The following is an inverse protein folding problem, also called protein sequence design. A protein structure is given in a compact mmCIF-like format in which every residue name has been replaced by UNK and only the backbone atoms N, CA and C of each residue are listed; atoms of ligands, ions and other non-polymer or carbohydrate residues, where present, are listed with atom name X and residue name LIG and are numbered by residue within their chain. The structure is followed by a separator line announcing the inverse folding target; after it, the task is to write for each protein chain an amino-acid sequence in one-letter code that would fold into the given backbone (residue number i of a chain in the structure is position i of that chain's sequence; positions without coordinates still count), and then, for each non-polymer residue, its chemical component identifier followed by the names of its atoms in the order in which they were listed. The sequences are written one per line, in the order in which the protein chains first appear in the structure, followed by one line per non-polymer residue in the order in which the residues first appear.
data_IF_383565232193
#
_entry.id   IF_383565232193
#
_cell.length_a   1.000
_cell.length_b   1.000
_cell.length_c   1.000
_cell.angle_alpha   90.00
_cell.angle_beta   90.00
_cell.angle_gamma   90.00
#
_symmetry.space_group_name_H-M   'P 1'
#
loop_
_entity.id
_entity.type
_entity.pdbx_description
1 polymer ?
#
# COMPACT_ATOMS: atom_id res chain seq x y z
N UNK A 1 -48.09 42.36 30.05
CA UNK A 1 -46.64 41.93 29.54
C UNK A 1 -46.00 40.55 30.11
N UNK A 2 -46.04 40.57 31.53
CA UNK A 2 -45.01 40.03 32.26
C UNK A 2 -45.90 38.65 32.64
N UNK A 3 -46.96 37.75 31.63
CA UNK A 3 -47.36 36.03 31.67
C UNK A 3 -46.82 35.41 30.77
N UNK A 4 -46.98 36.39 29.43
CA UNK A 4 -46.20 35.59 28.41
C UNK A 4 -44.74 35.54 28.44
N UNK A 5 -43.72 35.95 29.20
CA UNK A 5 -42.27 35.61 29.25
C UNK A 5 -41.98 34.06 30.32
N UNK A 6 -42.79 34.37 31.10
CA UNK A 6 -42.69 33.18 32.13
C UNK A 6 -43.22 31.41 31.57
N UNK A 7 -44.24 31.82 30.91
CA UNK A 7 -44.49 30.36 30.29
C UNK A 7 -43.55 30.50 28.84
N UNK A 8 -42.82 30.65 28.57
CA UNK A 8 -41.71 30.65 27.06
C UNK A 8 -40.74 29.87 28.46
N UNK A 9 -40.18 31.06 29.26
CA UNK A 9 -39.07 30.58 30.03
C UNK A 9 -39.35 28.88 30.87
N UNK A 10 -40.34 28.60 31.05
CA UNK A 10 -40.76 27.22 32.08
C UNK A 10 -40.97 26.45 30.57
N UNK A 11 -41.14 26.30 29.11
CA UNK A 11 -41.29 25.72 28.17
C UNK A 11 -39.79 25.19 27.34
N UNK A 12 -38.73 26.30 27.62
CA UNK A 12 -37.35 26.01 26.85
C UNK A 12 -36.86 25.50 28.38
N UNK A 13 -36.51 25.39 29.51
CA UNK A 13 -36.32 25.08 30.35
C UNK A 13 -36.91 23.07 30.74
N UNK A 14 -38.46 23.19 30.53
CA UNK A 14 -38.67 21.70 30.44
C UNK A 14 -37.79 21.11 29.42
N UNK A 15 -37.94 21.67 27.78
CA UNK A 15 -37.05 21.35 26.83
C UNK A 15 -35.82 21.16 27.27
N UNK A 16 -34.66 21.96 27.51
CA UNK A 16 -33.59 21.66 28.10
C UNK A 16 -32.97 20.86 29.44
N UNK A 17 -34.41 20.30 29.90
CA UNK A 17 -34.35 19.61 30.80
C UNK A 17 -34.53 18.15 30.13
N UNK A 18 -35.36 18.06 29.36
CA UNK A 18 -35.83 16.57 28.38
C UNK A 18 -34.25 16.06 27.58
N UNK A 19 -34.01 17.88 26.82
CA UNK A 19 -32.80 17.25 26.33
C UNK A 19 -31.19 16.96 26.38
N UNK A 20 -31.00 17.37 28.36
CA UNK A 20 -29.77 16.92 29.46
C UNK A 20 -30.30 15.53 29.26
N UNK A 21 -31.56 14.88 30.14
CA UNK A 21 -32.44 13.70 30.29
C UNK A 21 -32.30 13.09 28.94
N UNK A 22 -31.76 13.39 27.47
CA UNK A 22 -31.51 12.34 26.33
C UNK A 22 -30.22 12.12 26.39
N UNK A 23 -29.20 12.99 26.82
CA UNK A 23 -27.74 13.19 26.99
C UNK A 23 -27.23 11.97 27.88
N UNK A 24 -27.77 11.32 28.93
CA UNK A 24 -27.16 10.70 30.01
C UNK A 24 -27.61 9.46 29.93
N UNK A 25 -28.71 8.72 28.31
CA UNK A 25 -28.38 7.42 28.13
C UNK A 25 -27.21 7.10 27.38
N UNK A 26 -26.74 5.63 27.27
CA UNK A 26 -26.20 4.87 26.58
C UNK A 26 -26.01 5.83 24.77
N UNK A 27 -24.48 6.27 25.21
CA UNK A 27 -23.66 6.19 24.13
C UNK A 27 -23.80 5.34 23.03
N UNK A 28 -24.50 5.54 21.89
CA UNK A 28 -24.44 4.81 21.02
C UNK A 28 -22.88 5.10 20.09
N UNK A 29 -22.35 4.16 19.98
CA UNK A 29 -20.65 4.49 19.40
C UNK A 29 -21.05 4.32 18.10
N UNK A 30 -21.30 5.41 17.52
CA UNK A 30 -21.27 5.59 16.37
C UNK A 30 -19.72 4.95 15.35
N UNK A 31 -19.38 4.07 14.84
CA UNK A 31 -18.66 3.77 14.20
C UNK A 31 -17.34 4.64 13.53
N UNK A 32 -18.10 5.26 12.87
CA UNK A 32 -17.39 6.51 11.73
C UNK A 32 -17.05 7.54 12.60
N UNK A 33 -17.68 8.05 13.59
CA UNK A 33 -17.08 8.71 14.57
C UNK A 33 -16.21 8.53 15.74
N UNK A 34 -15.74 7.54 15.55
CA UNK A 34 -14.62 7.30 16.73
C UNK A 34 -13.39 7.33 16.32
N UNK A 35 -12.62 7.91 16.99
CA UNK A 35 -11.14 8.60 16.74
C UNK A 35 -9.83 7.73 16.90
N UNK A 36 -9.11 7.43 15.91
CA UNK A 36 -8.00 6.17 15.71
C UNK A 36 -7.26 5.91 17.15
N UNK A 37 -7.42 6.87 18.03
CA UNK A 37 -6.59 6.76 19.35
C UNK A 37 -7.80 5.54 20.23
N UNK A 38 -9.19 5.83 19.92
CA UNK A 38 -9.71 4.76 20.68
C UNK A 38 -10.28 3.88 19.89
N UNK A 39 -10.31 3.55 18.74
CA UNK A 39 -9.83 2.19 17.73
C UNK A 39 -8.56 1.68 18.64
N UNK A 40 -7.35 2.32 17.93
CA UNK A 40 -6.10 1.63 18.80
C UNK A 40 -5.75 1.07 20.15
N UNK A 41 -6.85 1.74 21.24
CA UNK A 41 -7.23 1.23 22.64
C UNK A 41 -7.50 0.30 22.67
N UNK A 42 -8.81 0.29 22.20
CA UNK A 42 -9.86 -0.95 21.87
C UNK A 42 -8.93 -2.25 20.93
N UNK A 43 -8.37 -2.13 19.97
CA UNK A 43 -7.91 -3.11 19.53
C UNK A 43 -6.94 -3.78 20.02
N UNK A 44 -5.57 -3.11 20.52
CA UNK A 44 -4.84 -3.57 21.36
C UNK A 44 -4.98 -4.18 23.18
N UNK A 45 -6.30 -4.01 23.66
CA UNK A 45 -6.80 -4.68 24.38
C UNK A 45 -6.46 -6.29 24.11
N UNK A 46 -6.99 -6.29 23.20
CA UNK A 46 -7.16 -7.81 22.84
C UNK A 46 -5.85 -8.37 22.10
N UNK A 47 -5.03 -7.73 21.93
CA UNK A 47 -3.78 -8.04 21.06
C UNK A 47 -2.82 -8.73 21.92
N UNK A 48 -2.21 -10.13 21.91
CA UNK A 48 -1.61 -10.75 22.48
C UNK A 48 0.12 -10.40 21.68
N UNK A 49 1.01 -10.88 22.27
CA UNK A 49 2.23 -10.74 20.97
C UNK A 49 2.11 -11.58 20.19
N UNK A 50 2.39 -11.41 18.74
CA UNK A 50 2.09 -12.86 17.90
C UNK A 50 3.28 -13.77 18.05
N UNK A 51 3.01 -14.81 18.72
CA UNK A 51 3.37 -16.01 18.89
C UNK A 51 3.25 -16.62 17.88
N UNK A 52 2.33 -16.65 16.60
CA UNK A 52 1.41 -17.75 15.53
C UNK A 52 1.84 -16.96 14.28
N UNK A 53 2.95 -17.63 14.17
CA UNK A 53 3.90 -17.66 12.16
C UNK A 53 2.78 -18.55 11.48
N UNK A 54 2.23 -18.00 10.33
CA UNK A 54 1.97 -18.85 9.45
C UNK A 54 2.42 -18.80 8.21
N UNK A 55 1.49 -19.17 6.60
CA UNK A 55 2.56 -18.46 5.53
C UNK A 55 1.36 -17.80 5.11
N UNK A 56 1.41 -16.91 5.51
CA UNK A 56 0.10 -15.38 5.23
C UNK A 56 0.50 -15.52 3.61
N UNK A 57 1.85 -14.98 3.25
CA UNK A 57 1.58 -14.81 1.96
C UNK A 57 1.16 -15.92 1.18
N UNK A 58 1.24 -17.14 0.73
CA UNK A 58 0.65 -18.28 0.27
C UNK A 58 -1.10 -18.07 0.73
N UNK A 59 -1.40 -18.06 1.56
CA UNK A 59 -2.84 -17.61 1.81
C UNK A 59 -3.25 -16.20 1.09
N UNK A 60 -2.35 -15.02 1.29
CA UNK A 60 -2.88 -13.61 0.50
C UNK A 60 -2.70 -14.01 -1.08
N UNK A 61 -2.53 -14.82 -1.76
CA UNK A 61 -1.65 -15.32 -3.20
C UNK A 61 -3.39 -16.17 -3.52
N UNK A 62 -4.04 -16.90 -2.52
CA UNK A 62 -5.00 -17.83 -2.87
C UNK A 62 -6.19 -16.22 -2.41
N UNK A 63 -5.99 -16.27 -2.12
CA UNK A 63 -7.14 -15.19 -1.45
C UNK A 63 -7.09 -14.32 -2.49
N UNK A 64 -6.38 -13.66 -2.98
CA UNK A 64 -6.24 -13.04 -4.52
C UNK A 64 -6.83 -13.08 -5.64
N UNK A 65 -6.34 -14.63 -6.01
CA UNK A 65 -6.83 -15.16 -7.08
C UNK A 65 -8.31 -15.35 -6.69
N UNK A 66 -8.60 -16.16 -5.73
CA UNK A 66 -10.26 -16.33 -5.79
C UNK A 66 -11.07 -14.70 -6.17
N UNK A 67 -10.87 -13.46 -5.38
CA UNK A 67 -11.32 -12.84 -5.35
C UNK A 67 -11.22 -11.68 -6.88
N UNK A 68 -9.76 -11.82 -7.52
CA UNK A 68 -10.08 -11.23 -8.66
C UNK A 68 -10.84 -12.40 -9.56
N UNK A 69 -10.66 -13.48 -9.29
CA UNK A 69 -11.97 -13.95 -10.15
C UNK A 69 -13.24 -13.98 -10.11
N UNK A 70 -13.49 -14.10 -8.66
CA UNK A 70 -14.86 -13.73 -8.54
C UNK A 70 -15.60 -12.24 -8.83
N UNK A 71 -15.06 -11.52 -8.69
CA UNK A 71 -15.18 -10.08 -9.11
C UNK A 71 -15.33 -9.54 -10.77
N UNK A 72 -14.49 -10.95 -11.86
CA UNK A 72 -14.98 -10.70 -12.81
C UNK A 72 -15.97 -11.46 -13.14
N UNK A 73 -16.65 -12.18 -12.69
CA UNK A 73 -17.75 -13.24 -12.97
C UNK A 73 -18.70 -12.01 -12.68
N UNK A 74 -18.61 -11.21 -11.68
CA UNK A 74 -19.27 -10.03 -10.79
C UNK A 74 -19.77 -8.97 -12.85
N UNK A 75 -18.58 -8.63 -12.94
CA UNK A 75 -18.50 -7.86 -13.82
C UNK A 75 -19.18 -8.67 -15.43
N UNK A 76 -18.94 -9.57 -15.59
CA UNK A 76 -19.37 -10.27 -16.91
C UNK A 76 -20.88 -10.34 -16.89
N UNK A 77 -21.52 -10.80 -15.25
CA UNK A 77 -22.79 -11.41 -14.99
C UNK A 77 -23.53 -10.24 -15.40
N UNK A 78 -23.24 -8.69 -14.50
CA UNK A 78 -24.02 -7.93 -14.46
C UNK A 78 -23.89 -6.63 -15.11
N UNK A 79 -22.48 -6.30 -15.68
CA UNK A 79 -22.32 -5.54 -17.15
C UNK A 79 -22.18 -6.22 -18.50
N UNK A 80 -21.84 -7.03 -18.87
CA UNK A 80 -22.10 -8.07 -20.01
C UNK A 80 -20.25 -7.81 -20.28
N UNK A 81 -19.21 -7.22 -19.85
CA UNK A 81 -18.09 -7.12 -19.91
C UNK A 81 -17.87 -8.32 -20.69
N UNK A 82 -17.12 -8.61 -21.70
CA UNK A 82 -16.09 -9.66 -21.87
C UNK A 82 -15.44 -9.75 -21.91
N UNK A 83 -14.49 -9.30 -20.59
CA UNK A 83 -12.95 -9.60 -20.15
C UNK A 83 -12.93 -11.07 -20.10
N UNK A 84 -11.60 -11.59 -21.29
CA UNK A 84 -11.20 -12.92 -20.89
C UNK A 84 -10.10 -13.32 -19.94
N UNK A 85 -11.34 -14.19 -18.88
CA UNK A 85 -11.23 -14.98 -17.69
C UNK A 85 -9.67 -15.62 -17.71
N UNK A 86 -8.75 -15.98 -19.19
CA UNK A 86 -7.86 -17.10 -19.03
C UNK A 86 -6.45 -16.06 -18.97
N UNK A 87 -6.30 -14.97 -18.93
CA UNK A 87 -5.12 -13.74 -18.81
C UNK A 87 -4.28 -13.63 -17.23
N UNK A 88 -5.25 -13.66 -16.33
CA UNK A 88 -4.98 -13.65 -14.96
C UNK A 88 -3.36 -14.42 -14.45
N UNK A 89 -2.70 -13.94 -14.47
CA UNK A 89 -1.86 -14.48 -13.58
C UNK A 89 -1.87 -14.92 -12.27
N UNK A 90 -1.83 -16.20 -12.30
CA UNK A 90 -2.25 -16.81 -10.62
C UNK A 90 -0.79 -16.86 -9.58
N UNK A 91 -1.03 -16.28 -8.94
CA UNK A 91 -0.29 -16.75 -7.60
C UNK A 91 -0.16 -18.44 -7.34
N UNK A 92 0.74 -18.84 -7.50
CA UNK A 92 1.16 -20.09 -6.99
C UNK A 92 1.88 -20.16 -5.66
N UNK A 93 0.69 -21.15 -4.64
CA UNK A 93 1.25 -20.95 -3.13
C UNK A 93 2.70 -21.92 -3.01
N UNK A 94 3.44 -21.59 -1.94
CA UNK A 94 4.71 -22.46 -1.72
C UNK A 94 3.96 -24.00 -1.49
N UNK A 95 4.93 -24.85 -1.89
CA UNK A 95 4.65 -26.35 -2.22
C UNK A 95 4.57 -26.82 -0.49
N UNK A 96 3.72 -27.19 -0.12
CA UNK A 96 3.36 -27.95 1.10
C UNK A 96 2.36 -27.08 2.27
N UNK A 97 2.29 -25.92 1.32
CA UNK A 97 0.88 -24.57 1.99
C UNK A 97 -0.17 -25.40 2.73
N UNK A 98 -0.40 -25.30 3.81
CA UNK A 98 -1.94 -26.01 4.60
C UNK A 98 -2.27 -24.69 5.23
N UNK A 99 -3.63 -24.40 4.72
CA UNK A 99 -4.25 -23.30 5.19
C UNK A 99 -5.40 -23.41 6.67
N UNK A 100 -5.10 -22.91 7.43
CA UNK A 100 -5.71 -22.95 8.76
C UNK A 100 -7.57 -23.16 8.70
N UNK A 101 -7.46 -23.76 7.88
CA UNK A 101 -9.60 -24.56 8.08
C UNK A 101 -10.25 -23.91 8.98
N UNK A 102 -9.88 -24.40 10.25
CA UNK A 102 -10.42 -24.34 11.34
C UNK A 102 -10.71 -22.81 11.65
N UNK A 103 -9.70 -21.99 11.80
CA UNK A 103 -9.07 -20.54 12.09
C UNK A 103 -10.33 -19.77 10.98
N UNK A 104 -10.23 -20.02 9.94
CA UNK A 104 -11.05 -19.77 8.70
C UNK A 104 -12.32 -20.01 8.45
N UNK A 105 -12.43 -21.43 9.20
CA UNK A 105 -14.53 -21.46 9.38
C UNK A 105 -14.73 -20.35 10.74
N UNK A 106 -14.07 -20.42 11.36
CA UNK A 106 -14.31 -20.12 12.97
C UNK A 106 -14.40 -18.46 12.42
N UNK A 107 -13.70 -17.08 11.60
CA UNK A 107 -13.95 -15.98 11.44
C UNK A 107 -15.10 -16.17 9.81
N UNK A 108 -15.48 -17.36 8.80
CA UNK A 108 -16.37 -16.98 8.62
C UNK A 108 -17.96 -16.83 9.04
N UNK A 109 -17.79 -17.94 10.34
CA UNK A 109 -19.26 -18.16 11.36
C UNK A 109 -19.31 -16.94 12.04
N UNK A 110 -18.12 -16.55 12.36
CA UNK A 110 -18.27 -14.58 13.23
C UNK A 110 -18.92 -13.91 12.31
N UNK A 111 -19.02 -13.97 10.62
CA UNK A 111 -19.23 -12.65 9.73
C UNK A 111 -20.82 -13.20 9.37
N UNK A 112 -21.08 -13.90 9.50
CA UNK A 112 -22.40 -15.30 8.92
C UNK A 112 -23.92 -14.39 9.99
N UNK A 113 -24.72 -14.01 8.58
CA UNK A 113 -26.38 -13.81 9.32
C UNK A 113 -26.16 -12.89 10.54
N UNK A 114 -25.61 -11.75 10.04
CA UNK A 114 -25.23 -10.60 11.43
C UNK A 114 -26.29 -9.80 10.63
N UNK A 115 -27.23 -8.61 11.76
CA UNK A 115 -28.34 -7.61 10.99
C UNK A 115 -26.98 -6.49 10.65
N UNK A 116 -28.05 -5.51 9.44
CA UNK A 116 -27.20 -4.65 9.17
C UNK A 116 -27.16 -3.54 10.24
N UNK A 117 -25.86 -3.13 11.25
CA UNK A 117 -25.87 -2.47 12.04
C UNK A 117 -24.50 -2.03 11.99
N UNK A 118 -23.99 -0.53 12.35
CA UNK A 118 -22.36 0.30 12.78
C UNK A 118 -22.17 -0.75 13.73
N UNK A 119 -23.25 -1.08 14.86
CA UNK A 119 -22.60 -1.32 16.52
C UNK A 119 -22.29 -2.77 16.23
N UNK A 120 -22.94 -3.68 15.36
CA UNK A 120 -22.74 -4.95 14.95
C UNK A 120 -21.65 -5.49 14.17
N UNK A 121 -21.39 -4.15 13.13
CA UNK A 121 -20.31 -4.25 12.35
C UNK A 121 -19.10 -4.20 13.80
N UNK A 122 -19.08 -3.16 14.03
CA UNK A 122 -18.36 -2.79 15.03
C UNK A 122 -17.91 -4.26 16.40
N UNK A 123 -18.60 -4.81 16.56
CA UNK A 123 -18.47 -5.91 17.67
C UNK A 123 -17.73 -6.92 16.71
N UNK A 124 -18.83 -7.29 15.78
CA UNK A 124 -18.28 -8.23 14.89
C UNK A 124 -16.44 -8.22 14.19
N UNK A 125 -15.98 -7.22 14.39
CA UNK A 125 -14.58 -6.42 13.76
C UNK A 125 -14.06 -6.83 15.16
N UNK A 126 -14.62 -6.45 16.14
CA UNK A 126 -13.86 -6.97 17.49
C UNK A 126 -13.51 -8.52 17.94
N UNK A 127 -14.77 -8.99 17.92
CA UNK A 127 -14.62 -10.59 18.07
C UNK A 127 -13.42 -11.39 17.06
N UNK A 128 -13.60 -11.01 15.46
CA UNK A 128 -12.83 -11.27 15.14
C UNK A 128 -11.10 -11.24 15.23
N UNK A 129 -10.94 -9.65 15.73
CA UNK A 129 -9.41 -9.59 15.70
C UNK A 129 -9.34 -10.26 17.13
N UNK A 130 -9.89 -10.53 18.01
CA UNK A 130 -9.98 -11.38 19.11
C UNK A 130 -9.68 -12.90 19.07
N UNK A 131 -10.40 -13.47 18.58
CA UNK A 131 -10.00 -14.82 17.77
C UNK A 131 -8.71 -15.04 16.77
N UNK A 132 -8.35 -13.56 16.61
CA UNK A 132 -7.12 -13.73 16.27
C UNK A 132 -5.65 -13.17 16.48
N UNK A 133 -5.81 -12.81 17.92
CA UNK A 133 -5.11 -12.13 19.19
C UNK A 133 -3.60 -12.50 18.96
N UNK A 134 -3.66 -13.86 18.51
CA UNK A 134 -2.13 -14.58 18.38
C UNK A 134 -1.70 -13.78 17.27
N UNK A 135 -2.06 -13.45 16.02
CA UNK A 135 -1.52 -13.10 15.11
C UNK A 135 -0.79 -11.62 15.25
N UNK A 136 -0.27 -11.78 14.20
CA UNK A 136 0.19 -10.57 13.44
C UNK A 136 -0.61 -9.68 12.76
N UNK A 137 -0.30 -8.17 13.02
CA UNK A 137 -1.99 -7.34 11.99
C UNK A 137 -1.67 -7.63 10.76
N UNK A 138 -1.12 -8.10 10.04
CA UNK A 138 -1.72 -8.43 8.65
C UNK A 138 -2.12 -9.52 8.23
N UNK A 139 -1.80 -10.66 9.08
CA UNK A 139 -2.33 -12.00 9.14
C UNK A 139 -3.37 -11.85 9.87
N UNK A 140 -3.60 -11.13 10.59
CA UNK A 140 -5.01 -10.31 10.89
C UNK A 140 -6.21 -10.60 9.66
N UNK A 141 -5.82 -9.56 9.19
CA UNK A 141 -6.76 -8.70 7.84
C UNK A 141 -6.41 -9.61 6.47
N UNK A 142 -5.24 -10.79 6.58
CA UNK A 142 -5.61 -11.67 5.38
C UNK A 142 -6.22 -12.85 5.48
N UNK A 143 -6.07 -13.72 6.95
CA UNK A 143 -7.45 -14.12 7.33
C UNK A 143 -8.68 -13.73 7.23
N UNK A 144 -8.75 -12.74 7.37
CA UNK A 144 -10.46 -12.35 7.94
C UNK A 144 -10.65 -12.40 6.24
N UNK A 145 -9.58 -11.76 5.42
CA UNK A 145 -10.47 -11.43 3.85
C UNK A 145 -10.73 -13.16 3.10
N UNK A 146 -9.62 -14.25 3.73
CA UNK A 146 -9.28 -15.11 3.14
C UNK A 146 -11.08 -15.90 3.72
N UNK A 147 -11.25 -15.95 4.91
CA UNK A 147 -12.66 -16.53 5.12
C UNK A 147 -13.76 -15.71 4.55
N UNK A 148 -13.79 -14.42 4.04
CA UNK A 148 -14.73 -14.05 3.30
C UNK A 148 -14.50 -14.46 2.18
N UNK A 149 -13.68 -14.65 1.51
CA UNK A 149 -13.52 -14.88 0.00
C UNK A 149 -13.50 -16.23 -0.55
N UNK A 150 -13.88 -17.27 0.59
CA UNK A 150 -13.92 -18.73 0.79
C UNK A 150 -15.73 -18.94 -0.10
N UNK A 151 -16.43 -17.42 0.89
CA UNK A 151 -17.79 -17.63 0.95
C UNK A 151 -18.08 -17.20 -0.81
N UNK A 152 -17.77 -15.50 -0.20
CA UNK A 152 -17.83 -14.62 -1.75
C UNK A 152 -17.41 -15.29 -2.82
N UNK A 153 -16.28 -16.01 -3.15
CA UNK A 153 -15.34 -16.99 -4.39
C UNK A 153 -16.86 -17.98 -4.61
N UNK A 154 -17.37 -18.97 -3.77
CA UNK A 154 -17.72 -20.18 -3.86
C UNK A 154 -19.15 -19.54 -4.35
N UNK A 155 -19.62 -18.84 -4.32
CA UNK A 155 -21.00 -17.67 -4.63
C UNK A 155 -21.52 -17.26 -5.75
N UNK A 156 -20.26 -17.01 -6.31
CA UNK A 156 -20.13 -16.41 -7.68
C UNK A 156 -19.69 -17.48 -8.26
N UNK A 157 -18.96 -18.54 -7.89
CA UNK A 157 -18.37 -20.27 -8.27
C UNK A 157 -20.02 -20.52 -8.93
N UNK A 158 -21.15 -21.18 -7.64
CA UNK A 158 -21.99 -21.44 -8.35
C UNK A 158 -22.91 -20.97 -8.82
N UNK A 159 -23.03 -19.16 -9.09
CA UNK A 159 -23.52 -18.32 -9.88
C UNK A 159 -23.45 -19.02 -11.77
N UNK A 160 -22.33 -19.10 -11.50
CA UNK A 160 -21.38 -19.51 -13.51
C UNK A 160 -22.25 -20.77 -13.05
N UNK A 161 -21.78 -21.84 -12.67
CA UNK A 161 -21.93 -23.22 -12.83
C UNK A 161 -23.49 -24.14 -12.62
N UNK A 162 -24.32 -23.00 -11.84
CA UNK A 162 -26.11 -23.52 -11.59
C UNK A 162 -26.57 -23.88 -13.11
N UNK A 163 -26.44 -23.76 -14.32
CA UNK A 163 -27.01 -23.58 -15.47
C UNK A 163 -26.15 -25.08 -16.00
N UNK A 164 -24.76 -25.34 -15.69
CA UNK A 164 -24.60 -26.77 -16.56
C UNK A 164 -24.15 -27.65 -15.61
N UNK A 165 -24.44 -27.64 -14.07
CA UNK A 165 -23.80 -28.62 -13.29
C UNK A 165 -25.13 -28.66 -12.23
N UNK A 166 -25.65 -30.10 -12.04
CA UNK A 166 -27.04 -30.39 -11.10
C UNK A 166 -26.64 -30.36 -9.71
N UNK A 167 -25.77 -30.69 -9.63
CA UNK A 167 -24.62 -30.58 -8.06
C UNK A 167 -24.65 -29.14 -7.70
N UNK A 168 -24.07 -28.10 -8.56
CA UNK A 168 -24.34 -26.67 -8.10
C UNK A 168 -25.12 -26.10 -8.67
N UNK A 169 -26.29 -26.61 -9.08
CA UNK A 169 -27.84 -26.10 -9.14
C UNK A 169 -28.35 -25.98 -7.46
N UNK A 170 -28.06 -27.60 -7.20
CA UNK A 170 -28.74 -28.06 -5.89
C UNK A 170 -28.13 -26.68 -4.60
N UNK A 171 -26.73 -26.54 -4.93
CA UNK A 171 -26.22 -26.03 -3.52
C UNK A 171 -26.43 -25.04 -3.69
N UNK A 172 -26.56 -23.86 -5.09
CA UNK A 172 -26.90 -22.58 -5.24
C UNK A 172 -28.15 -22.06 -4.92
N UNK A 173 -29.27 -23.11 -5.06
CA UNK A 173 -30.60 -22.99 -4.12
C UNK A 173 -30.36 -22.77 -2.48
N UNK A 174 -29.49 -23.65 -1.97
CA UNK A 174 -29.86 -23.84 -0.41
C UNK A 174 -28.97 -22.28 -0.19
N UNK A 175 -27.76 -21.46 -1.13
CA UNK A 175 -26.73 -20.39 -0.79
C UNK A 175 -27.97 -19.35 -1.31
N UNK A 176 -29.19 -19.43 -2.13
CA UNK A 176 -30.05 -18.58 -2.54
C UNK A 176 -29.46 -17.51 -3.73
N UNK A 177 -28.11 -17.94 -4.41
CA UNK A 177 -27.75 -17.88 -5.68
C UNK A 177 -28.76 -17.40 -6.89
N UNK A 178 -30.06 -17.77 -6.74
CA UNK A 178 -30.97 -17.84 -7.55
C UNK A 178 -31.74 -16.36 -7.56
N UNK A 179 -31.76 -15.80 -5.76
CA UNK A 179 -32.82 -15.00 -5.98
C UNK A 179 -32.03 -13.38 -6.09
N UNK A 180 -30.73 -13.60 -5.54
CA UNK A 180 -30.26 -12.96 -6.03
C UNK A 180 -30.30 -12.17 -8.28
N UNK A 181 -30.17 -13.38 -8.64
CA UNK A 181 -29.69 -13.49 -10.07
C UNK A 181 -31.06 -13.27 -11.16
N UNK A 182 -31.92 -13.61 -10.47
CA UNK A 182 -33.83 -13.52 -11.12
C UNK A 182 -33.46 -11.96 -11.84
N UNK A 183 -33.99 -12.04 -12.99
CA UNK A 183 -33.80 -11.02 -13.69
C UNK A 183 -34.42 -9.94 -13.37
N UNK A 184 -35.43 -9.40 -12.73
CA UNK A 184 -35.90 -8.27 -11.74
C UNK A 184 -35.50 -8.21 -10.55
N UNK A 185 -34.45 -8.95 -9.65
CA UNK A 185 -34.27 -8.37 -9.13
C UNK A 185 -32.19 -7.89 -8.85
N UNK A 186 -32.17 -9.09 -9.90
CA UNK A 186 -30.40 -8.56 -10.54
C UNK A 186 -31.01 -7.36 -10.80
N UNK A 187 -31.73 -6.52 -12.14
CA UNK A 187 -32.18 -5.34 -12.41
C UNK A 187 -32.12 -3.97 -11.18
N UNK A 188 -33.17 -4.50 -10.17
CA UNK A 188 -33.51 -3.71 -8.76
C UNK A 188 -31.99 -3.62 -8.21
N UNK A 189 -31.14 -4.84 -8.28
CA UNK A 189 -30.25 -4.76 -6.81
C UNK A 189 -28.56 -4.63 -7.91
N UNK A 190 -28.79 -4.19 -8.60
CA UNK A 190 -27.45 -4.15 -10.03
C UNK A 190 -26.49 -2.94 -9.11
N UNK A 191 -27.03 -1.94 -9.49
CA UNK A 191 -25.96 -0.91 -8.43
C UNK A 191 -25.33 -1.17 -6.93
N UNK A 192 -26.11 -1.92 -5.85
CA UNK A 192 -25.74 -2.06 -5.20
C UNK A 192 -24.24 -3.51 -4.66
N UNK A 193 -24.77 -4.59 -6.12
CA UNK A 193 -24.15 -5.44 -6.69
C UNK A 193 -22.53 -4.87 -7.01
N UNK A 194 -22.39 -3.59 -7.52
CA UNK A 194 -21.19 -3.26 -8.36
C UNK A 194 -20.80 -2.04 -7.09
N UNK A 195 -21.32 -1.48 -6.52
CA UNK A 195 -20.94 -0.64 -5.35
C UNK A 195 -20.17 -1.87 -4.44
N UNK A 196 -20.74 -3.02 -3.92
CA UNK A 196 -20.37 -4.16 -3.13
C UNK A 196 -18.93 -4.87 -3.80
N UNK A 197 -19.27 -5.24 -5.28
CA UNK A 197 -17.48 -5.49 -5.88
C UNK A 197 -16.51 -4.46 -6.32
N UNK A 198 -16.38 -3.02 -6.43
CA UNK A 198 -15.80 -2.12 -6.57
C UNK A 198 -15.18 -2.05 -4.91
N UNK A 199 -16.04 -1.92 -3.90
CA UNK A 199 -15.30 -2.17 -2.03
C UNK A 199 -14.59 -3.31 -1.62
N UNK A 200 -15.13 -4.53 -2.54
CA UNK A 200 -13.99 -5.48 -2.34
C UNK A 200 -12.87 -5.69 -2.63
N UNK A 201 -12.70 -5.21 -4.53
CA UNK A 201 -11.45 -4.88 -4.66
C UNK A 201 -10.82 -3.52 -4.04
N UNK A 202 -11.57 -2.22 -4.15
CA UNK A 202 -10.47 -1.70 -3.08
C UNK A 202 -10.01 -1.92 -1.90
N UNK A 203 -10.84 -2.98 -0.56
CA UNK A 203 -10.24 -3.59 0.48
C UNK A 203 -9.27 -4.47 0.17
N UNK A 204 -9.32 -5.36 -0.45
CA UNK A 204 -8.31 -6.35 -1.43
C UNK A 204 -6.87 -5.43 -1.38
N UNK A 205 -6.97 -4.03 -2.09
CA UNK A 205 -5.59 -3.22 -2.56
C UNK A 205 -5.09 -2.70 -0.96
N UNK A 206 -5.81 -2.39 0.42
CA UNK A 206 -5.62 -1.90 0.96
C UNK A 206 -4.38 -3.03 1.70
N UNK A 207 -5.17 -4.20 1.89
CA UNK A 207 -4.50 -5.74 2.37
C UNK A 207 -3.18 -5.81 1.60
N UNK A 208 -3.31 -5.84 0.52
CA UNK A 208 -2.28 -5.75 -0.26
C UNK A 208 -0.70 -4.53 0.33
N UNK A 209 -1.73 -3.27 0.50
CA UNK A 209 -0.54 -2.43 0.79
C UNK A 209 -0.06 -2.85 1.81
N UNK A 210 -0.60 -3.50 3.16
CA UNK A 210 -0.10 -3.79 4.30
C UNK A 210 0.93 -5.01 4.41
N UNK A 211 0.60 -5.89 3.29
CA UNK A 211 1.24 -7.00 3.18
C UNK A 211 2.47 -6.47 2.63
N UNK A 212 2.62 -5.38 1.38
CA UNK A 212 3.60 -4.67 1.52
C UNK A 212 4.72 -3.88 2.40
N UNK A 213 3.97 -3.32 3.34
CA UNK A 213 4.29 -3.08 4.88
C UNK A 213 5.10 -3.82 5.28
N UNK A 214 4.25 -4.95 5.74
CA UNK A 214 4.91 -6.15 6.37
C UNK A 214 5.98 -6.54 5.66
N UNK A 215 6.43 -6.73 4.74
CA UNK A 215 7.69 -7.13 3.80
C UNK A 215 8.98 -5.84 3.78
N UNK A 216 8.33 -4.76 4.50
CA UNK A 216 9.76 -3.95 4.53
C UNK A 216 9.90 -3.67 5.82
N UNK A 217 8.89 -4.40 6.80
CA UNK A 217 9.32 -4.01 8.14
C UNK A 217 11.22 -4.83 8.39
N UNK A 218 11.71 -4.98 7.71
CA UNK A 218 13.28 -5.60 8.05
C UNK A 218 13.97 -4.79 7.95
N UNK A 219 13.76 -3.49 7.77
CA UNK A 219 14.67 -2.79 7.35
C UNK A 219 14.43 -1.49 8.93
N UNK A 220 15.69 -1.30 9.18
CA UNK A 220 15.99 -0.27 10.07
C UNK A 220 15.40 1.25 10.43
N UNK A 221 14.17 1.10 11.28
CA UNK A 221 13.61 2.68 11.26
C UNK A 221 14.67 3.70 11.24
N UNK A 222 16.02 3.82 11.55
CA UNK A 222 17.22 4.83 11.34
C UNK A 222 17.40 5.26 9.91
N UNK A 223 16.85 3.85 9.02
CA UNK A 223 17.33 4.35 7.77
C UNK A 223 15.85 4.62 7.08
N UNK A 224 14.69 3.99 7.80
CA UNK A 224 13.83 4.14 6.71
C UNK A 224 12.54 5.08 8.24
N UNK A 225 12.67 6.15 8.26
CA UNK A 225 11.76 6.67 9.54
C UNK A 225 10.22 6.76 9.02
N UNK A 226 10.08 6.54 7.84
CA UNK A 226 8.02 6.60 7.68
C UNK A 226 7.84 5.50 7.41
N UNK A 227 8.43 4.14 7.33
CA UNK A 227 7.83 2.59 7.59
C UNK A 227 7.76 3.02 9.11
N UNK A 228 8.46 3.23 10.37
CA UNK A 228 8.22 3.59 11.60
C UNK A 228 6.83 3.70 11.80
N UNK A 229 6.48 5.31 11.49
CA UNK A 229 5.53 5.96 11.31
C UNK A 229 4.30 5.28 10.67
N UNK A 230 4.63 4.77 9.21
CA UNK A 230 3.46 3.93 8.90
C UNK A 230 3.07 2.55 9.33
N UNK A 231 3.82 2.32 9.71
CA UNK A 231 3.78 0.48 10.98
C UNK A 231 2.72 0.85 12.27
N UNK A 232 3.10 2.19 12.60
CA UNK A 232 2.32 2.74 14.18
C UNK A 232 1.25 2.71 13.74
N UNK A 233 0.40 3.13 12.31
CA UNK A 233 -1.00 3.37 12.00
C UNK A 233 -1.71 2.40 11.30
N UNK A 234 -0.77 0.79 11.39
CA UNK A 234 -1.29 -0.35 10.44
C UNK A 234 -2.30 -1.04 11.02
N UNK A 235 -2.02 -1.47 12.89
CA UNK A 235 -3.56 -1.89 13.74
C UNK A 235 -4.56 -1.23 13.36
N UNK A 236 -4.52 -0.07 12.77
CA UNK A 236 -6.28 0.75 12.76
C UNK A 236 -6.60 0.43 11.27
N UNK A 237 -5.81 0.42 10.61
CA UNK A 237 -6.00 0.28 8.77
C UNK A 237 -5.94 -1.22 8.70
N UNK A 238 -5.71 -1.74 9.46
CA UNK A 238 -6.34 -3.32 9.45
C UNK A 238 -7.54 -3.99 10.06
N UNK A 239 -8.11 -3.11 11.33
CA UNK A 239 -9.56 -2.98 11.94
C UNK A 239 -10.68 -2.37 10.69
N UNK A 240 -9.79 -1.32 10.31
CA UNK A 240 -11.07 -0.24 8.79
C UNK A 240 -10.67 -1.89 8.23
N UNK A 241 -10.12 -2.05 7.36
CA UNK A 241 -10.05 -3.62 6.60
C UNK A 241 -11.09 -4.59 6.87
N UNK A 242 -10.94 -5.23 8.52
CA UNK A 242 -11.93 -6.36 9.11
C UNK A 242 -13.06 -5.96 8.85
N UNK A 243 -13.43 -3.98 9.21
CA UNK A 243 -14.81 -3.57 9.41
C UNK A 243 -15.50 -3.59 8.06
N UNK A 244 -14.80 -3.14 7.18
CA UNK A 244 -15.53 -3.19 5.62
C UNK A 244 -15.78 -5.03 5.22
N UNK A 245 -15.21 -5.87 5.01
CA UNK A 245 -15.23 -7.25 4.74
C UNK A 245 -16.52 -7.93 5.59
N UNK A 246 -16.65 -7.41 6.94
CA UNK A 246 -17.39 -7.55 7.65
C UNK A 246 -18.47 -7.29 6.99
N UNK A 247 -18.61 -5.91 6.33
CA UNK A 247 -19.83 -4.93 5.71
C UNK A 247 -20.69 -5.79 4.96
N UNK A 248 -19.38 -5.86 3.84
CA UNK A 248 -19.51 -6.60 2.44
C UNK A 248 -20.13 -8.08 3.02
N UNK A 249 -19.76 -8.87 3.84
CA UNK A 249 -20.67 -10.27 4.00
C UNK A 249 -22.09 -10.02 4.71
N UNK A 250 -22.09 -8.85 5.45
CA UNK A 250 -23.68 -8.65 5.61
C UNK A 250 -24.48 -8.12 4.34
N UNK A 251 -23.83 -7.14 3.22
CA UNK A 251 -24.27 -7.24 2.05
C UNK A 251 -24.62 -7.97 1.18
N UNK A 252 -24.48 -9.14 1.17
CA UNK A 252 -24.26 -10.41 0.61
C UNK A 252 -25.56 -11.00 0.91
N UNK A 253 -25.63 -11.36 2.52
CA UNK A 253 -26.45 -11.77 2.78
C UNK A 253 -27.84 -10.85 2.44
N UNK A 254 -28.06 -9.13 2.76
CA UNK A 254 -29.09 -8.93 2.25
C UNK A 254 -29.56 -9.10 0.96
N UNK A 255 -28.47 -9.21 -0.11
CA UNK A 255 -28.37 -9.21 -1.35
C UNK A 255 -29.55 -10.82 -1.92
N UNK A 256 -28.97 -11.51 -1.23
CA UNK A 256 -29.33 -12.91 -1.62
C UNK A 256 -30.67 -13.23 -0.74
N UNK A 257 -31.48 -11.96 0.45
CA UNK A 257 -32.46 -12.40 1.62
C UNK A 257 -33.85 -11.78 0.03
N UNK A 258 -34.86 -12.17 0.67
CA UNK A 258 -35.99 -11.45 -0.04
C UNK A 258 -36.49 -10.22 1.27
N UNK A 259 -35.87 -9.81 1.87
CA UNK A 259 -36.23 -8.86 2.82
C UNK A 259 -35.31 -7.37 2.08
N UNK A 260 -35.99 -6.09 1.65
CA UNK A 260 -35.66 -5.16 1.23
C UNK A 260 -35.27 -4.96 2.43
N UNK A 261 -33.94 -4.51 3.36
CA UNK A 261 -32.85 -4.04 4.02
C UNK A 261 -32.31 -3.11 3.83
N UNK A 262 -32.10 -2.20 4.15
CA UNK A 262 -31.05 -0.87 3.84
C UNK A 262 -29.59 -1.24 4.56
N UNK A 263 -28.57 -0.98 3.87
CA UNK A 263 -27.47 -1.59 3.88
C UNK A 263 -26.41 -0.35 3.46
N UNK A 264 -26.28 0.89 3.87
CA UNK A 264 -25.79 1.57 3.17
C UNK A 264 -24.16 1.24 3.24
N UNK A 265 -23.19 0.90 2.05
CA UNK A 265 -22.08 0.40 2.16
C UNK A 265 -20.88 2.31 1.42
N UNK A 266 -21.63 3.14 1.51
CA UNK A 266 -20.75 4.44 1.00
C UNK A 266 -19.88 4.85 2.05
N UNK A 267 -20.35 4.72 3.65
CA UNK A 267 -19.62 5.50 4.62
C UNK A 267 -18.19 4.40 4.61
N UNK A 268 -17.66 3.00 4.41
CA UNK A 268 -17.20 1.90 4.63
C UNK A 268 -16.58 2.29 3.11
N UNK A 269 -16.73 2.15 1.77
CA UNK A 269 -15.90 3.25 0.59
C UNK A 269 -15.44 4.34 1.25
N UNK A 270 -15.84 5.65 1.60
CA UNK A 270 -15.20 6.87 1.51
C UNK A 270 -13.75 6.13 2.44
N UNK A 271 -14.13 5.43 3.73
CA UNK A 271 -13.50 5.37 4.69
C UNK A 271 -12.53 4.29 4.32
N UNK A 272 -12.56 2.94 3.14
CA UNK A 272 -11.22 2.63 2.72
C UNK A 272 -10.22 2.89 1.62
N UNK A 273 -11.26 4.05 0.72
CA UNK A 273 -10.54 4.99 -0.10
C UNK A 273 -9.79 5.75 0.68
N UNK A 274 -10.07 6.64 1.65
CA UNK A 274 -8.88 6.73 2.27
C UNK A 274 -7.90 6.65 2.45
N UNK A 275 -8.11 4.91 3.29
CA UNK A 275 -7.42 4.38 4.25
C UNK A 275 -6.32 3.51 2.76
N UNK A 276 -6.52 3.87 2.05
CA UNK A 276 -5.89 3.11 0.66
C UNK A 276 -4.72 4.50 0.31
N UNK A 277 -5.51 5.69 -0.06
CA UNK A 277 -4.87 6.58 -0.35
C UNK A 277 -3.22 6.80 0.40
N UNK A 278 -3.60 7.15 1.83
CA UNK A 278 -2.98 7.51 2.88
C UNK A 278 -1.63 6.22 2.73
N UNK A 279 -1.65 4.97 2.86
CA UNK A 279 -0.97 4.13 2.16
C UNK A 279 -0.21 3.79 1.23
N UNK A 280 -0.33 4.21 -0.11
CA UNK A 280 -0.02 4.40 -1.01
C UNK A 280 0.95 5.52 -1.33
N UNK A 281 0.51 6.53 -0.63
CA UNK A 281 1.64 7.91 -0.66
C UNK A 281 2.95 7.43 0.64
N UNK A 282 2.48 6.63 1.92
CA UNK A 282 3.29 6.34 2.72
C UNK A 282 4.12 5.16 2.46
N UNK A 283 3.89 4.41 1.15
CA UNK A 283 4.54 3.37 0.47
C UNK A 283 5.81 4.04 -0.21
N UNK A 284 5.45 4.94 -1.01
CA UNK A 284 6.07 5.88 -2.26
C UNK A 284 6.99 6.56 -1.36
N UNK A 285 6.95 7.13 -0.29
CA UNK A 285 7.89 7.67 0.71
C UNK A 285 8.82 6.79 1.48
N UNK A 286 8.30 5.40 2.03
CA UNK A 286 9.61 4.95 2.20
C UNK A 286 10.50 3.88 1.40
N UNK A 287 9.63 3.05 -0.13
CA UNK A 287 10.24 3.02 -0.87
C UNK A 287 11.85 3.90 -1.44
N UNK A 288 11.53 5.69 -1.42
CA UNK A 288 12.71 6.30 -1.86
C UNK A 288 13.72 6.25 -0.90
N UNK A 289 12.92 6.26 1.03
CA UNK A 289 14.14 6.07 1.75
C UNK A 289 14.92 4.74 1.44
N UNK A 290 14.57 3.56 1.57
CA UNK A 290 14.89 2.27 1.13
C UNK A 290 16.01 2.41 0.51
N UNK A 291 15.80 3.09 -1.36
CA UNK A 291 16.45 3.15 -2.32
C UNK A 291 17.57 4.36 -1.61
N UNK A 292 17.49 5.28 -1.31
CA UNK A 292 18.87 6.44 -0.39
C UNK A 292 19.78 5.26 0.47
N UNK A 293 19.17 4.51 1.27
CA UNK A 293 19.59 3.94 2.22
C UNK A 293 20.20 2.85 1.64
N UNK A 294 20.08 1.73 0.68
CA UNK A 294 20.34 0.81 0.01
C UNK A 294 21.47 1.22 -1.09
N UNK A 295 21.63 2.55 -1.14
CA UNK A 295 22.59 3.55 -2.11
C UNK A 295 23.53 3.77 -1.12
N UNK A 296 23.37 4.47 -0.16
CA UNK A 296 24.26 4.93 0.97
C UNK A 296 25.18 3.53 1.15
N UNK A 297 24.63 2.32 2.25
CA UNK A 297 24.94 1.30 2.37
C UNK A 297 26.44 0.65 1.34
N UNK A 298 25.60 0.62 -0.01
CA UNK A 298 26.19 -0.19 -1.11
C UNK A 298 27.89 0.97 -1.06
N UNK A 299 27.87 2.40 -1.22
CA UNK A 299 28.78 2.84 -1.32
C UNK A 299 29.62 2.69 -0.46
N UNK A 300 29.27 2.95 1.06
CA UNK A 300 30.08 2.47 2.24
C UNK A 300 30.74 1.46 1.86
N UNK A 301 30.24 0.05 1.19
CA UNK A 301 30.94 -1.19 1.16
C UNK A 301 31.98 -0.86 0.48
N UNK A 302 31.90 0.06 -1.08
CA UNK A 302 32.17 -0.09 -1.78
C UNK A 302 33.35 1.21 -1.41
N UNK A 303 33.43 2.03 -0.40
CA UNK A 303 34.33 2.78 0.04
C UNK A 303 35.60 2.56 0.80
N UNK A 304 34.88 0.62 1.45
CA UNK A 304 35.88 0.52 2.81
C UNK A 304 36.62 -0.73 2.53
N UNK A 305 36.35 -1.25 1.04
CA UNK A 305 37.46 -2.52 0.67
C UNK A 305 37.20 -2.34 -0.88
N UNK A 306 37.76 -1.12 -1.53
CA UNK A 306 37.76 -0.35 -2.76
C UNK A 306 38.70 -1.58 -3.46
N UNK A 307 37.92 -2.52 -4.98
CA UNK A 307 38.97 -3.35 -5.42
C UNK A 307 39.96 -2.45 -6.47
N UNK A 308 38.70 -1.67 -7.21
CA UNK A 308 39.46 -0.17 -8.06
C UNK A 308 39.00 0.99 -7.65
N UNK A 309 39.77 2.14 -8.18
CA UNK A 309 38.91 3.29 -8.51
C UNK A 309 37.77 3.43 -8.94
N UNK A 310 38.04 2.94 -10.51
CA UNK A 310 37.71 2.79 -11.21
C UNK A 310 36.32 2.22 -10.82
N UNK A 311 35.42 1.68 -10.29
CA UNK A 311 34.57 1.28 -9.25
C UNK A 311 33.98 2.08 -8.33
N UNK A 312 35.06 2.43 -7.69
CA UNK A 312 34.58 4.05 -6.93
C UNK A 312 34.00 4.89 -7.83
N UNK A 313 34.62 5.30 -8.38
CA UNK A 313 34.35 5.95 -9.38
C UNK A 313 32.98 6.29 -10.24
N UNK A 314 32.54 4.61 -10.64
CA UNK A 314 31.06 4.37 -11.00
C UNK A 314 30.24 4.28 -10.18
N UNK A 315 30.87 3.76 -9.36
CA UNK A 315 29.01 3.89 -8.28
C UNK A 315 29.38 5.20 -7.80
N UNK A 316 29.98 6.33 -7.92
CA UNK A 316 29.79 7.53 -6.93
C UNK A 316 28.80 8.36 -8.07
N UNK A 317 29.15 8.01 -9.69
CA UNK A 317 28.78 9.49 -10.42
C UNK A 317 27.66 8.44 -12.13
N UNK A 318 27.75 6.98 -11.72
CA UNK A 318 26.72 6.58 -12.54
C UNK A 318 25.46 5.95 -11.57
N UNK A 319 24.72 5.98 -12.51
CA UNK A 319 22.99 5.08 -12.05
C UNK A 319 23.48 3.38 -12.29
N UNK A 320 23.08 2.64 -11.89
CA UNK A 320 23.65 0.96 -12.12
C UNK A 320 23.26 0.90 -13.25
N UNK A 321 24.11 0.57 -14.24
CA UNK A 321 23.73 0.13 -15.67
C UNK A 321 24.00 1.08 -17.02
N UNK A 322 23.97 2.46 -16.52
CA UNK A 322 24.54 3.14 -17.76
C UNK A 322 25.94 4.20 -17.60
N UNK A 323 27.31 3.06 -17.54
CA UNK A 323 28.26 4.11 -17.71
C UNK A 323 28.75 4.54 -18.97
N UNK A 324 27.94 6.29 -18.66
CA UNK A 324 28.67 7.13 -20.00
C UNK A 324 30.08 7.25 -19.83
N UNK A 325 30.59 7.34 -21.18
CA UNK A 325 31.56 7.77 -21.78
C UNK A 325 32.59 9.12 -20.89
N UNK A 326 33.71 9.48 -20.14
CA UNK A 326 34.15 10.58 -20.14
C UNK A 326 34.53 11.27 -20.95
N UNK A 327 35.21 12.69 -20.77
CA UNK A 327 35.75 13.71 -22.19
C UNK A 327 37.11 14.27 -21.62
N UNK A 328 38.18 13.61 -22.23
CA UNK A 328 39.41 13.84 -22.28
C UNK A 328 39.75 15.28 -22.89
N UNK A 329 39.53 16.44 -21.41
CA UNK A 329 39.76 17.76 -21.89
C UNK A 329 41.30 18.16 -22.62
N UNK A 330 41.82 17.41 -23.12
CA UNK A 330 43.19 17.84 -23.73
C UNK A 330 43.36 17.40 -25.47
N UNK A 331 42.42 16.13 -25.19
CA UNK A 331 42.19 15.49 -26.98
C UNK A 331 40.63 16.41 -27.34
N UNK A 332 40.12 16.69 -26.29
CA UNK A 332 38.22 16.85 -26.30
C UNK A 332 37.45 15.49 -27.11
N UNK A 333 37.78 14.32 -26.85
CA UNK A 333 37.44 13.35 -27.11
C UNK A 333 36.52 12.49 -26.39
N UNK A 334 35.91 11.38 -26.71
CA UNK A 334 34.97 10.69 -25.27
C UNK A 334 36.30 9.18 -24.78
N UNK A 335 36.29 9.30 -24.11
CA UNK A 335 36.82 8.10 -23.43
C UNK A 335 36.41 6.99 -22.83
N UNK A 336 37.07 5.90 -22.73
CA UNK A 336 35.93 5.20 -21.55
C UNK A 336 36.84 5.39 -20.20
N UNK A 337 36.17 5.01 -19.44
CA UNK A 337 36.68 4.99 -17.95
C UNK A 337 37.39 4.01 -17.32
N UNK A 338 37.94 3.09 -18.02
CA UNK A 338 39.01 2.09 -18.29
C UNK A 338 40.87 2.78 -18.42
N UNK A 339 40.24 4.61 -18.68
CA UNK A 339 41.39 5.44 -18.60
C UNK A 339 41.69 5.51 -16.69
N UNK A 340 41.08 5.65 -16.16
CA UNK A 340 41.26 5.47 -14.61
C UNK A 340 41.95 3.97 -14.14
N UNK A 341 41.88 3.36 -14.70
CA UNK A 341 42.48 1.46 -14.21
C UNK A 341 43.89 1.99 -13.90
N UNK A 342 44.03 1.43 -12.43
CA UNK A 342 45.17 1.27 -11.96
C UNK A 342 45.61 2.85 -11.93
N UNK A 343 45.29 4.06 -12.23
CA UNK A 343 45.49 5.43 -11.62
C UNK A 343 45.07 5.66 -10.31
N UNK A 344 45.84 6.71 -9.81
CA UNK A 344 45.94 7.61 -8.83
C UNK A 344 44.83 8.75 -8.65
N UNK A 345 43.58 8.90 -8.67
CA UNK A 345 42.69 9.64 -9.29
C UNK A 345 42.66 11.01 -8.48
N UNK A 346 43.03 12.22 -8.96
CA UNK A 346 42.08 13.49 -8.36
C UNK A 346 40.72 14.13 -8.31
N UNK A 347 39.98 13.83 -7.16
CA UNK A 347 38.05 14.41 -7.96
C UNK A 347 38.23 15.31 -7.15
N UNK A 348 37.63 16.40 -8.56
CA UNK A 348 37.67 17.75 -8.24
C UNK A 348 36.17 17.86 -8.35
N UNK A 349 35.34 18.00 -7.42
CA UNK A 349 34.04 18.64 -7.17
C UNK A 349 33.71 20.02 -6.84
N UNK A 350 32.80 20.57 -7.69
CA UNK A 350 32.12 21.73 -7.57
C UNK A 350 31.40 22.36 -8.16
N UNK A 351 30.36 23.12 -7.90
CA UNK A 351 29.43 23.82 -8.55
C UNK A 351 29.95 24.33 -9.80
N UNK A 352 29.05 24.92 -10.56
CA UNK A 352 29.58 25.96 -12.34
C UNK A 352 30.57 27.37 -11.53
N UNK A 353 30.23 27.26 -10.37
CA UNK A 353 30.43 28.34 -10.08
C UNK A 353 32.36 28.34 -9.24
N UNK A 354 33.17 28.48 -10.86
CA UNK A 354 34.49 28.10 -10.85
C UNK A 354 34.96 29.11 -11.07
N UNK A 355 36.00 29.84 -10.97
CA UNK A 355 36.54 30.92 -11.49
C UNK A 355 38.01 30.63 -12.36
N UNK A 356 38.19 31.35 -13.44
CA UNK A 356 39.56 31.14 -13.85
C UNK A 356 40.61 31.18 -13.02
N UNK A 357 41.16 32.06 -11.99
CA UNK A 357 41.77 31.67 -10.95
C UNK A 357 41.65 30.04 -10.34
N UNK A 358 40.64 29.63 -9.57
CA UNK A 358 40.64 28.68 -9.87
C UNK A 358 41.37 27.46 -10.61
N UNK A 359 40.75 27.07 -11.61
CA UNK A 359 41.47 26.20 -12.83
C UNK A 359 43.07 26.89 -12.73
N UNK A 360 43.63 28.16 -12.53
CA UNK A 360 44.91 28.45 -13.05
C UNK A 360 45.74 28.14 -11.76
N UNK A 361 45.29 27.64 -10.63
CA UNK A 361 45.86 27.11 -9.20
C UNK A 361 46.12 25.39 -9.82
N UNK A 362 45.31 24.68 -10.80
CA UNK A 362 44.92 23.33 -10.96
C UNK A 362 45.84 22.97 -12.29
N UNK A 363 46.26 24.41 -12.96
CA UNK A 363 46.91 23.87 -14.51
C UNK A 363 48.40 23.52 -13.84
N UNK A 364 48.84 24.28 -12.83
CA UNK A 364 50.72 23.60 -12.56
C UNK A 364 50.40 22.17 -12.44
N UNK A 365 49.13 21.94 -11.08
CA UNK A 365 49.38 20.22 -10.93
C UNK A 365 49.01 19.90 -11.90
N UNK A 366 48.06 19.69 -12.67
CA UNK A 366 47.88 18.81 -13.83
C UNK A 366 49.52 18.64 -14.61
N UNK A 367 49.96 19.42 -15.33
CA UNK A 367 50.57 19.87 -16.25
C UNK A 367 52.05 19.14 -15.46
N UNK A 368 52.11 18.65 -14.54
CA UNK A 368 52.76 17.81 -12.91
C UNK A 368 52.47 16.32 -13.34
N UNK A 369 51.60 15.89 -13.14
CA UNK A 369 51.34 14.74 -12.89
C UNK A 369 51.23 14.17 -14.42
N UNK A 370 50.83 15.15 -15.85
CA UNK A 370 50.58 14.58 -16.67
C UNK A 370 51.88 13.58 -17.43
N UNK A 371 52.88 14.07 -16.62
CA UNK A 371 54.40 13.76 -17.56
C UNK A 371 54.32 12.00 -16.53
N UNK A 372 53.96 11.82 -15.53
CA UNK A 372 54.53 10.23 -14.96
C UNK A 372 53.20 9.27 -15.48
N UNK A 373 52.26 10.07 -16.08
CA UNK A 373 50.83 8.73 -16.62
C UNK A 373 50.19 8.16 -15.47
N UNK A 374 51.17 8.39 -14.53
CA UNK A 374 50.37 7.49 -12.74
C UNK A 374 48.94 8.46 -12.10
N UNK A 375 48.76 9.40 -12.19
CA UNK A 375 47.60 10.26 -11.97
C UNK A 375 47.22 11.08 -12.83
N UNK A 376 45.79 11.10 -12.39
CA UNK A 376 44.80 11.68 -13.55
C UNK A 376 43.61 12.90 -12.85
N UNK A 377 43.50 14.24 -12.71
CA UNK A 377 42.08 14.45 -12.87
C UNK A 377 40.94 14.47 -12.81
N UNK A 378 40.25 14.54 -12.24
CA UNK A 378 38.71 13.96 -12.67
C UNK A 378 38.09 15.46 -12.14
N UNK A 379 37.06 15.55 -13.20
CA UNK A 379 35.94 17.10 -12.82
C UNK A 379 34.67 16.56 -12.97
N UNK A 380 34.11 16.67 -12.16
CA UNK A 380 32.51 16.24 -11.81
C UNK A 380 31.74 17.69 -11.46
N UNK A 381 30.99 18.23 -12.16
CA UNK A 381 30.40 19.18 -12.10
C UNK A 381 28.71 18.63 -11.03
N UNK A 382 28.80 19.71 -10.01
CA UNK A 382 26.87 19.60 -9.69
C UNK A 382 26.27 20.87 -10.04
N UNK A 383 25.03 20.08 -10.62
CA UNK A 383 24.36 20.89 -11.20
C UNK A 383 22.65 20.92 -10.61
N UNK A 384 22.35 21.83 -9.60
CA UNK A 384 21.02 21.33 -8.85
C UNK A 384 19.86 20.97 -10.29
N UNK A 385 19.68 22.61 -11.16
CA UNK A 385 18.68 23.19 -12.02
C UNK A 385 19.25 23.06 -13.20
N UNK A 386 18.62 22.41 -14.03
CA UNK A 386 19.52 22.73 -15.67
C UNK A 386 18.78 24.36 -16.49
N UNK A 387 19.45 25.19 -16.62
CA UNK A 387 18.96 26.08 -17.48
C UNK A 387 19.81 26.36 -18.61
N UNK A 388 19.23 27.13 -20.04
CA UNK A 388 20.36 27.22 -20.77
C UNK A 388 21.77 27.77 -20.82
N UNK A 389 21.49 28.89 -19.90
CA UNK A 389 22.91 29.44 -19.39
C UNK A 389 23.54 28.34 -18.89
N UNK A 390 23.21 27.58 -17.84
CA UNK A 390 24.21 26.84 -17.47
C UNK A 390 24.44 25.53 -17.97
N UNK A 391 24.12 25.40 -19.23
CA UNK A 391 24.41 24.30 -19.92
C UNK A 391 25.47 25.03 -20.67
N UNK A 392 25.59 26.54 -21.47
CA UNK A 392 26.34 27.50 -21.56
C UNK A 392 27.50 27.38 -20.97
N UNK A 393 27.23 27.59 -19.87
CA UNK A 393 28.48 27.75 -18.83
C UNK A 393 29.29 26.53 -18.81
N UNK A 394 28.41 25.22 -18.72
CA UNK A 394 29.56 23.93 -18.73
C UNK A 394 30.09 23.93 -19.33
N UNK A 395 29.92 24.35 -20.65
CA UNK A 395 30.71 24.19 -21.96
C UNK A 395 31.56 25.08 -22.12
N UNK A 396 31.76 26.13 -21.51
CA UNK A 396 32.84 26.75 -21.20
C UNK A 396 33.60 26.49 -20.41
N UNK A 397 32.99 26.03 -19.11
CA UNK A 397 34.24 25.98 -18.26
C UNK A 397 34.86 24.24 -19.18
N UNK A 398 34.42 23.53 -19.13
CA UNK A 398 34.85 22.64 -20.18
C UNK A 398 35.66 22.61 -20.86
N UNK A 399 35.54 23.77 -21.98
CA UNK A 399 36.36 24.46 -22.75
C UNK A 399 37.92 25.08 -22.34
N UNK A 400 38.17 25.14 -20.99
CA UNK A 400 39.26 25.74 -20.65
C UNK A 400 39.52 24.77 -19.63
N UNK A 401 39.37 23.52 -19.39
CA UNK A 401 40.14 22.78 -18.35
C UNK A 401 40.85 21.45 -19.06
N UNK A 402 42.12 21.35 -19.24
CA UNK A 402 42.51 20.16 -20.05
C UNK A 402 42.59 18.80 -19.04
N UNK A 403 41.71 18.78 -17.71
CA UNK A 403 41.68 17.38 -17.51
C UNK A 403 40.24 16.30 -17.84
N UNK A 404 40.50 15.60 -17.26
CA UNK A 404 39.31 14.67 -17.65
C UNK A 404 37.87 14.99 -16.85
N UNK A 405 36.65 14.90 -17.39
CA UNK A 405 35.65 15.49 -17.11
C UNK A 405 34.52 14.57 -17.28
N UNK A 406 33.38 14.26 -16.71
CA UNK A 406 32.16 13.57 -16.21
C UNK A 406 31.07 14.72 -17.48
#
# INVERSE_FOLDING_TARGET
MLGLANNVAAKVASVVTTTHQHITGDHELSLFTMSDQKILEQIYGTHVHADESFDDDSLFGITENILKRATQIVDKIVQGTQVHVENIEENTPKAGFSAPLCTLKSIASEMQCKPPSEEVAHNTTLAILNKLSSYSWEAKAVLTLAAFAMEYGEFWLLAQLQESNRLAKSIAILKRVPVLLKPSDLHKKRQAVLELNNLIKATLQVIECIDQFDKLSSYDPKDVPALAIAMDHIPVDVYWAVATVVACATKITILTSNEDKEHDLAPFAQKIHYVLNKLKIQLIVCRKQIEEAETYRRLRKIFQTPTEIMEVFKALIFTKENVQPLVDGSTKQMVKIDILRKKNVLLFISSLDISDDDISILKPIYDLIKKDNQHKIVWIPIVEHWTDDRRKKLESLRNKMPWVKV
#
